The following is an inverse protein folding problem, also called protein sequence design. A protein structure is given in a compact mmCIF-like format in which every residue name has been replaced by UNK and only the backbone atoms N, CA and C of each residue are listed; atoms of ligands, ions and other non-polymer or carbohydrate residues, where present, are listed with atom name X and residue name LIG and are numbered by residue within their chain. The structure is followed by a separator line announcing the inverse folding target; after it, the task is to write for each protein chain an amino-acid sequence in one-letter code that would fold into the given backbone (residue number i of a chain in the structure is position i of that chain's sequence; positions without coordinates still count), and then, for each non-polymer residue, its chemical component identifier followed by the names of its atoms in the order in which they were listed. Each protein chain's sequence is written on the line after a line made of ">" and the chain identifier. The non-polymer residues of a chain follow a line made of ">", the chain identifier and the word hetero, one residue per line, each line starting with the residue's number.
data_IF_692950503115
#
_entry.id   IF_692950503115
#
_cell.length_a   1.000
_cell.length_b   1.000
_cell.length_c   1.000
_cell.angle_alpha   90.00
_cell.angle_beta   90.00
_cell.angle_gamma   90.00
#
_symmetry.space_group_name_H-M   'P 1'
#
loop_
_entity.id
_entity.type
_entity.pdbx_description
1 polymer ?
#
# COMPACT_ATOMS: atom_id res chain seq x y z
N UNK A 1 17.00 -9.90 24.86
CA UNK A 1 16.83 -9.05 24.01
C UNK A 1 15.53 -10.01 22.57
N UNK A 2 14.71 -10.23 23.04
CA UNK A 2 13.54 -11.52 22.75
C UNK A 2 12.53 -10.33 22.12
N UNK A 3 12.04 -10.28 21.12
CA UNK A 3 10.57 -9.50 20.53
C UNK A 3 11.14 -8.03 20.22
N UNK A 4 11.87 -7.58 19.74
CA UNK A 4 12.42 -6.46 18.65
C UNK A 4 11.39 -5.71 17.97
N UNK A 5 11.10 -7.00 17.02
CA UNK A 5 10.15 -7.07 16.18
C UNK A 5 9.06 -7.38 16.41
N UNK A 6 8.70 -7.33 17.40
CA UNK A 6 7.26 -7.41 18.06
C UNK A 6 6.40 -6.43 18.84
N UNK A 7 7.35 -5.58 19.20
CA UNK A 7 6.37 -4.18 19.78
C UNK A 7 5.75 -3.47 19.78
N UNK A 8 5.55 -3.29 17.65
CA UNK A 8 4.31 -2.09 17.00
C UNK A 8 2.88 -3.56 17.64
N UNK A 9 2.72 -4.68 17.27
CA UNK A 9 1.98 -5.95 17.51
C UNK A 9 1.70 -5.21 18.89
N UNK A 10 2.53 -5.22 19.82
CA UNK A 10 1.90 -5.53 21.46
C UNK A 10 1.27 -4.18 21.40
N UNK A 11 1.96 -3.13 21.00
CA UNK A 11 1.21 -1.72 21.21
C UNK A 11 -0.03 -1.90 20.78
N UNK A 12 -0.19 -2.17 19.44
CA UNK A 12 -1.67 -2.00 18.85
C UNK A 12 -2.77 -2.77 18.98
N UNK A 13 -2.40 -3.59 19.83
CA UNK A 13 -3.37 -5.03 20.47
C UNK A 13 -4.07 -4.36 21.68
N UNK A 14 -3.80 -3.23 21.90
CA UNK A 14 -4.18 -2.30 23.13
C UNK A 14 -5.13 -1.48 22.54
N UNK A 15 -5.56 -1.24 21.10
CA UNK A 15 -6.25 -0.19 20.74
C UNK A 15 -6.73 -0.71 19.28
N UNK A 16 -6.83 -2.17 19.12
CA UNK A 16 -7.22 -2.56 17.76
C UNK A 16 -9.03 -3.13 17.68
N UNK A 17 -9.35 -2.70 18.70
CA UNK A 17 -10.86 -2.74 18.63
C UNK A 17 -11.90 -1.73 18.59
N UNK A 18 -10.70 -0.28 18.84
CA UNK A 18 -11.40 0.92 18.47
C UNK A 18 -11.20 1.21 17.55
N UNK A 19 -11.43 0.93 16.44
CA UNK A 19 -10.79 0.97 15.23
C UNK A 19 -11.19 0.16 14.18
N UNK A 20 -12.06 0.64 12.88
CA UNK A 20 -12.21 -0.39 11.89
C UNK A 20 -10.94 -0.51 10.64
N UNK A 21 -9.86 0.02 10.98
CA UNK A 21 -9.10 0.37 10.31
C UNK A 21 -7.69 0.86 11.11
N UNK A 22 -6.53 0.25 11.10
CA UNK A 22 -5.66 0.81 11.17
C UNK A 22 -4.03 0.73 10.05
N UNK A 23 -4.06 2.42 9.40
CA UNK A 23 -2.53 2.25 8.71
C UNK A 23 -1.70 2.81 9.21
N UNK A 24 -0.67 1.26 8.83
CA UNK A 24 0.82 1.80 9.36
C UNK A 24 1.50 2.12 7.56
N UNK A 25 1.95 3.78 7.45
CA UNK A 25 2.80 4.65 6.78
C UNK A 25 4.25 3.60 7.30
N UNK A 26 5.35 3.45 6.52
CA UNK A 26 6.41 2.42 6.30
C UNK A 26 7.86 3.20 5.64
N UNK A 27 8.75 3.38 5.86
CA UNK A 27 9.87 3.92 5.10
C UNK A 27 10.59 2.83 3.84
N UNK A 28 10.95 3.59 2.80
CA UNK A 28 11.20 2.56 1.97
C UNK A 28 12.15 1.95 2.23
N UNK A 29 12.93 1.36 3.63
CA UNK A 29 13.53 0.54 3.95
C UNK A 29 13.25 -0.40 4.74
N UNK A 30 13.90 -1.56 4.33
CA UNK A 30 13.67 -2.97 4.84
C UNK A 30 14.45 -3.18 6.24
N UNK A 31 14.13 -2.06 7.08
CA UNK A 31 14.87 -2.07 8.46
C UNK A 31 13.79 -2.50 9.70
N UNK A 32 14.33 -2.34 10.89
CA UNK A 32 13.42 -2.55 12.45
C UNK A 32 11.97 -2.25 12.16
N UNK A 33 11.85 -0.95 11.61
CA UNK A 33 10.45 -0.60 11.71
C UNK A 33 9.63 -0.99 10.93
N UNK A 34 10.37 -1.26 9.34
CA UNK A 34 9.17 -2.03 8.55
C UNK A 34 8.53 -3.31 9.19
N UNK A 35 10.09 -4.07 9.69
CA UNK A 35 9.48 -5.72 9.75
C UNK A 35 8.56 -5.54 10.77
N UNK A 36 8.40 -4.40 12.16
CA UNK A 36 7.95 -4.14 13.14
C UNK A 36 6.86 -3.97 12.91
N UNK A 37 6.09 -3.39 11.37
CA UNK A 37 4.91 -3.03 10.81
C UNK A 37 4.44 -4.76 10.24
N UNK A 38 5.26 -5.10 9.08
CA UNK A 38 4.87 -6.35 8.76
C UNK A 38 4.72 -7.60 9.69
N UNK A 39 5.01 -7.37 10.74
CA UNK A 39 4.58 -8.43 11.76
C UNK A 39 3.47 -8.10 12.47
N UNK A 40 2.94 -6.76 12.49
CA UNK A 40 2.07 -6.59 13.08
C UNK A 40 0.80 -6.47 12.62
N UNK A 41 0.77 -5.88 11.03
CA UNK A 41 -0.36 -6.04 10.14
C UNK A 41 -1.19 -7.05 9.76
N UNK A 42 -2.70 -6.79 9.62
CA UNK A 42 -2.93 -8.59 8.76
C UNK A 42 -2.56 -8.73 7.06
N UNK A 43 -2.82 -7.30 6.85
CA UNK A 43 -2.29 -7.24 5.49
C UNK A 43 -1.25 -5.90 4.99
N UNK A 44 -1.01 -6.06 3.28
CA UNK A 44 -0.37 -4.93 2.78
C UNK A 44 -0.83 -4.67 1.69
N UNK A 45 -0.73 -3.07 1.71
CA UNK A 45 -1.06 -2.65 -0.15
C UNK A 45 0.42 -2.10 0.04
N UNK A 46 0.64 -2.71 -1.61
CA UNK A 46 2.04 -1.82 -2.21
C UNK A 46 1.79 -0.71 -3.24
N UNK A 47 1.93 0.48 -3.15
CA UNK A 47 1.77 1.36 -3.65
C UNK A 47 2.90 0.81 -4.90
N UNK A 48 3.54 1.12 -6.09
CA UNK A 48 4.05 1.22 -7.00
C UNK A 48 4.18 2.08 -7.93
N UNK A 49 5.31 2.80 -8.57
CA UNK A 49 5.29 3.90 -9.65
C UNK A 49 4.81 2.96 -10.88
N UNK A 50 4.66 3.51 -11.94
CA UNK A 50 4.31 2.67 -13.30
C UNK A 50 5.43 3.47 -13.76
N UNK A 51 6.63 2.63 -13.39
CA UNK A 51 8.24 2.83 -13.81
C UNK A 51 9.35 1.64 -14.01
N UNK A 52 10.23 1.55 -14.77
CA UNK A 52 10.94 0.23 -15.23
C UNK A 52 11.63 -0.48 -13.93
N UNK A 53 11.66 0.04 -13.21
CA UNK A 53 11.97 -0.66 -11.71
C UNK A 53 11.24 -1.02 -10.92
N UNK A 54 10.04 -0.93 -10.95
CA UNK A 54 8.61 -0.86 -10.40
C UNK A 54 8.68 -2.73 -10.18
N UNK A 55 8.92 -3.39 -10.84
CA UNK A 55 8.81 -4.97 -10.95
C UNK A 55 9.96 -5.61 -9.89
N UNK A 56 11.37 -5.25 -9.59
CA UNK A 56 12.57 -5.56 -9.16
C UNK A 56 12.19 -4.88 -7.45
N UNK A 57 11.50 -3.84 -6.84
CA UNK A 57 10.79 -3.62 -5.85
C UNK A 57 9.99 -4.19 -5.44
N UNK A 58 9.08 -4.75 -5.81
CA UNK A 58 7.92 -5.57 -5.58
C UNK A 58 8.27 -6.74 -5.53
N UNK A 59 9.31 -7.63 -6.07
CA UNK A 59 9.70 -8.64 -5.93
C UNK A 59 10.87 -8.89 -4.97
N UNK A 60 11.36 -7.77 -4.48
CA UNK A 60 12.09 -7.74 -3.42
C UNK A 60 11.07 -7.64 -2.08
N UNK A 61 10.14 -6.69 -2.43
CA UNK A 61 9.31 -7.16 -0.97
C UNK A 61 8.36 -7.96 -0.70
N UNK A 62 7.92 -8.96 -1.85
CA UNK A 62 7.67 -10.12 -1.56
C UNK A 62 8.85 -11.05 -1.09
N UNK A 63 9.80 -10.96 -1.61
CA UNK A 63 10.43 -12.15 -0.79
C UNK A 63 10.91 -11.77 0.83
N UNK A 64 10.80 -10.68 1.21
CA UNK A 64 10.61 -10.46 2.53
C UNK A 64 9.20 -10.50 2.98
N UNK A 65 8.39 -10.18 2.73
CA UNK A 65 7.20 -10.68 3.30
C UNK A 65 6.82 -12.24 3.47
N UNK A 66 7.70 -13.23 2.70
CA UNK A 66 7.23 -14.32 2.64
C UNK A 66 8.31 -14.63 3.96
N UNK A 67 9.20 -14.09 4.27
CA UNK A 67 10.30 -14.19 5.35
C UNK A 67 9.51 -13.91 6.85
N UNK A 68 8.83 -12.67 6.20
CA UNK A 68 8.13 -11.98 7.71
C UNK A 68 7.00 -13.24 7.72
N UNK A 69 6.13 -13.63 6.93
CA UNK A 69 4.90 -14.70 7.21
C UNK A 69 5.77 -16.01 8.00
N UNK A 70 6.75 -16.57 7.28
CA UNK A 70 7.10 -17.80 8.10
C UNK A 70 8.20 -17.62 9.54
N UNK A 71 8.24 -16.72 9.79
CA UNK A 71 9.35 -15.87 10.52
C UNK A 71 8.55 -15.39 12.26
N UNK A 72 7.36 -14.25 11.88
CA UNK A 72 6.86 -13.61 12.67
C UNK A 72 5.14 -13.13 12.59
N UNK A 73 4.75 -13.99 11.42
CA UNK A 73 3.29 -13.17 11.20
C UNK A 73 3.04 -13.95 9.93
N UNK A 74 1.98 -14.90 10.62
CA UNK A 74 1.48 -16.31 9.51
C UNK A 74 0.42 -15.52 8.59
N UNK A 75 -0.32 -14.58 9.20
CA UNK A 75 -1.46 -14.28 8.71
C UNK A 75 -1.49 -12.96 7.19
N UNK A 76 -0.20 -12.69 7.15
CA UNK A 76 0.04 -11.38 6.47
C UNK A 76 -0.10 -11.99 4.88
N UNK A 77 -0.89 -10.90 4.28
CA UNK A 77 -1.11 -11.32 3.32
C UNK A 77 -1.32 -9.73 2.17
N UNK A 78 -1.14 -9.80 0.82
CA UNK A 78 -1.04 -9.36 0.03
C UNK A 78 -2.37 -8.33 -0.03
N UNK A 79 -3.19 -7.49 0.48
CA UNK A 79 -4.04 -6.86 0.14
C UNK A 79 -4.28 -6.20 -1.11
N UNK A 80 -3.14 -5.69 -1.81
CA UNK A 80 -2.99 -5.30 -3.38
C UNK A 80 -1.80 -4.43 -4.07
N UNK A 81 -1.94 -4.47 -5.14
CA UNK A 81 -0.71 -3.27 -5.73
C UNK A 81 -1.57 -2.45 -6.43
N UNK A 82 -1.46 -1.08 -5.66
CA UNK A 82 -1.91 -0.01 -6.31
C UNK A 82 -0.85 0.41 -7.21
N UNK A 83 -1.14 0.82 -8.08
CA UNK A 83 -0.51 1.63 -9.07
C UNK A 83 -0.63 2.86 -9.15
N UNK A 84 0.64 3.50 -9.03
CA UNK A 84 0.62 5.43 -8.93
C UNK A 84 1.66 5.60 -10.16
N UNK A 85 1.64 7.67 -9.88
CA UNK A 85 2.06 8.24 -11.21
C UNK A 85 1.25 7.79 -12.40
N UNK A 86 0.30 7.22 -12.17
CA UNK A 86 -0.05 6.69 -13.90
C UNK A 86 -0.54 7.25 -15.23
N UNK A 87 -0.05 6.78 -16.55
CA UNK A 87 -0.65 7.91 -17.76
C UNK A 87 -0.50 6.41 -18.49
N UNK A 88 -1.56 7.05 -18.74
CA UNK A 88 -2.16 5.62 -19.68
C UNK A 88 -1.28 6.12 -21.41
N UNK A 89 -1.37 7.25 -21.20
CA UNK A 89 -0.78 7.34 -23.07
C UNK A 89 0.86 7.02 -22.91
N UNK A 90 1.46 6.47 -22.31
CA UNK A 90 3.02 6.07 -22.09
C UNK A 90 2.48 4.66 -22.51
N UNK A 91 3.69 3.99 -23.36
CA UNK A 91 3.72 2.71 -23.84
C UNK A 91 4.38 1.97 -22.00
N UNK A 92 5.32 2.45 -21.82
CA UNK A 92 5.75 2.18 -20.31
C UNK A 92 5.26 2.07 -19.62
N UNK A 93 4.16 2.50 -19.06
CA UNK A 93 3.11 2.54 -18.21
C UNK A 93 2.27 0.99 -18.29
N UNK A 94 1.98 0.96 -19.79
CA UNK A 94 1.06 0.02 -20.15
C UNK A 94 1.78 -1.61 -19.55
N UNK A 95 3.19 -1.34 -20.07
CA UNK A 95 4.06 -2.39 -20.25
C UNK A 95 4.80 -2.88 -18.47
N UNK A 96 4.58 -1.90 -17.86
CA UNK A 96 4.32 -2.39 -16.34
C UNK A 96 2.83 -2.69 -15.70
N UNK A 97 1.79 -2.05 -16.14
CA UNK A 97 0.40 -2.87 -15.81
C UNK A 97 -0.03 -4.20 -16.02
N UNK A 98 0.62 -4.51 -17.58
CA UNK A 98 0.50 -5.62 -17.83
C UNK A 98 1.24 -7.15 -17.05
N UNK A 99 3.12 -6.37 -17.14
CA UNK A 99 3.75 -7.44 -15.77
C UNK A 99 3.31 -7.27 -14.77
N UNK A 100 3.02 -6.76 -14.01
CA UNK A 100 2.11 -6.86 -12.72
C UNK A 100 1.03 -7.34 -12.44
N UNK A 101 -0.03 -7.28 -13.40
CA UNK A 101 -1.35 -8.10 -13.86
C UNK A 101 -0.73 -10.00 -14.04
N UNK A 102 0.46 -9.92 -14.41
CA UNK A 102 0.67 -11.32 -14.98
C UNK A 102 1.00 -11.98 -13.74
N UNK A 103 2.11 -10.90 -12.83
CA UNK A 103 2.45 -11.43 -11.33
C UNK A 103 1.65 -11.84 -10.20
N UNK A 104 0.46 -10.91 -10.30
CA UNK A 104 -0.32 -10.78 -9.52
C UNK A 104 -1.96 -10.18 -9.97
N UNK A 105 -2.52 -11.22 -11.10
CA UNK A 105 -4.04 -11.11 -11.23
C UNK A 105 -5.01 -10.91 -10.79
N UNK A 106 -4.74 -10.81 -9.45
CA UNK A 106 -6.32 -10.78 -9.23
C UNK A 106 -5.78 -9.88 -7.67
N UNK A 107 -4.45 -8.73 -7.23
CA UNK A 107 -4.31 -8.37 -6.31
C UNK A 107 -3.87 -6.78 -7.36
N UNK A 108 -4.15 -6.50 -8.13
CA UNK A 108 -4.30 -5.04 -8.36
C UNK A 108 -5.60 -4.57 -8.59
N UNK A 109 -5.36 -3.50 -7.60
CA UNK A 109 -6.44 -2.62 -7.51
C UNK A 109 -6.98 -2.07 -9.21
N UNK A 110 -8.85 -1.78 -9.15
CA UNK A 110 -9.28 -1.30 -10.24
C UNK A 110 -8.68 -0.26 -10.32
N UNK A 111 -8.55 0.61 -9.02
CA UNK A 111 -8.26 2.08 -9.04
C UNK A 111 -7.05 2.18 -9.66
N UNK A 112 -6.09 3.14 -9.86
CA UNK A 112 -5.23 4.13 -10.48
C UNK A 112 -5.09 5.23 -9.64
N UNK A 113 -3.97 5.91 -9.13
CA UNK A 113 -2.98 7.17 -9.14
C UNK A 113 -2.79 7.91 -9.69
N UNK A 114 -3.10 8.63 -10.69
CA UNK A 114 -2.94 9.57 -12.00
C UNK A 114 -1.65 10.63 -11.21
N UNK A 115 -0.63 10.63 -12.19
CA UNK A 115 0.13 11.94 -11.89
C UNK A 115 -0.76 13.24 -11.76
N UNK A 116 -0.35 13.52 -10.49
CA UNK A 116 -1.49 15.15 -10.15
C UNK A 116 -0.85 16.16 -9.37
N UNK A 117 -0.14 17.42 -9.75
CA UNK A 117 0.35 18.38 -9.21
C UNK A 117 0.02 18.86 -7.50
N UNK A 118 -1.54 18.96 -7.19
CA UNK A 118 -2.53 18.61 -6.25
C UNK A 118 -1.56 17.63 -5.42
N UNK A 119 -1.40 16.36 -5.38
CA UNK A 119 -0.97 15.51 -4.59
C UNK A 119 0.42 15.76 -4.07
N UNK A 120 1.31 16.32 -5.07
CA UNK A 120 2.53 17.29 -4.98
C UNK A 120 2.52 18.33 -3.61
N UNK A 121 1.22 19.04 -3.82
CA UNK A 121 1.27 20.62 -3.48
C UNK A 121 0.49 20.21 -1.78
N UNK A 122 -0.19 19.41 -1.52
CA UNK A 122 -1.11 19.24 -0.55
C UNK A 122 0.10 19.13 0.71
N UNK A 123 0.69 18.39 0.70
CA UNK A 123 1.83 18.18 1.84
C UNK A 123 2.43 19.34 1.99
N UNK A 124 2.68 20.34 1.07
CA UNK A 124 3.43 21.75 1.67
C UNK A 124 2.65 22.76 2.09
N UNK A 125 1.08 22.40 2.18
CA UNK A 125 -0.29 23.00 3.31
C UNK A 125 -0.09 22.37 4.46
N UNK A 126 0.96 20.85 4.70
CA UNK A 126 0.14 20.04 5.80
C UNK A 126 -1.39 19.60 5.52
N UNK A 127 -1.89 19.66 4.69
CA UNK A 127 -3.03 19.30 4.56
C UNK A 127 -2.98 17.93 3.61
N UNK A 128 -4.34 17.21 4.16
CA UNK A 128 -4.35 15.82 2.78
C UNK A 128 -5.13 16.24 2.03
N UNK A 129 -4.84 16.03 0.60
CA UNK A 129 -5.53 16.25 -0.72
C UNK A 129 -6.86 16.63 -0.82
N UNK A 130 -7.28 16.23 -0.27
CA UNK A 130 -8.95 16.03 -0.08
C UNK A 130 -9.33 17.30 0.40
N UNK A 131 -8.86 17.78 1.22
CA UNK A 131 -9.33 19.23 1.94
C UNK A 131 -8.62 20.80 1.03
N UNK A 132 -7.16 20.00 0.61
CA UNK A 132 -6.48 20.99 -0.45
C UNK A 132 -7.12 21.12 -1.79
N UNK A 133 -8.07 20.11 -2.43
CA UNK A 133 -8.29 20.47 -3.44
C UNK A 133 -9.46 19.26 -3.59
N UNK A 134 -10.54 18.82 -3.57
CA UNK A 134 -11.62 17.59 -3.37
C UNK A 134 -12.09 17.47 -4.88
N UNK A 135 -11.98 18.47 -5.95
CA UNK A 135 -12.08 17.98 -6.98
C UNK A 135 -11.12 17.83 -8.15
N UNK A 136 -9.95 17.46 -7.34
CA UNK A 136 -8.80 17.74 -8.06
C UNK A 136 -8.80 16.12 -8.56
N UNK A 137 -8.17 15.37 -10.11
CA UNK A 137 -8.30 13.65 -9.83
C UNK A 137 -8.04 13.22 -8.78
N UNK A 138 -6.51 13.78 -8.38
CA UNK A 138 -5.95 13.18 -6.85
C UNK A 138 -6.66 12.56 -6.01
N UNK A 139 -7.67 13.57 -5.98
CA UNK A 139 -8.10 13.43 -4.46
C UNK A 139 -9.22 12.55 -4.80
N UNK A 140 -10.09 12.88 -5.83
CA UNK A 140 -11.16 11.60 -6.41
C UNK A 140 -10.21 10.10 -6.65
N UNK A 141 -9.59 10.14 -7.01
CA UNK A 141 -8.77 8.61 -7.56
C UNK A 141 -8.29 7.96 -5.61
N UNK A 142 -8.10 8.88 -4.73
CA UNK A 142 -7.47 8.41 -3.54
C UNK A 142 -9.22 7.68 -2.99
N UNK A 143 -9.95 8.75 -3.21
CA UNK A 143 -12.27 8.25 -2.34
C UNK A 143 -12.20 7.52 -2.90
N UNK A 144 -11.62 6.99 -4.66
CA UNK A 144 -12.20 5.58 -4.93
C UNK A 144 -11.58 4.35 -4.44
N UNK A 145 -10.41 4.40 -4.25
CA UNK A 145 -9.45 3.46 -3.43
C UNK A 145 -9.70 3.24 -2.54
N UNK A 146 -10.37 4.22 -1.55
CA UNK A 146 -10.75 4.00 0.13
C UNK A 146 -12.19 3.35 -0.16
N UNK A 147 -12.72 3.12 -0.98
CA UNK A 147 -14.07 2.79 -1.57
C UNK A 147 -13.94 1.44 -1.77
N UNK A 148 -12.73 0.99 -3.03
CA UNK A 148 -12.35 -0.48 -3.01
C UNK A 148 -11.95 -1.12 -2.41
N UNK A 149 -11.19 -0.44 -0.89
CA UNK A 149 -10.71 -0.95 0.07
C UNK A 149 -11.81 -1.74 1.33
N UNK A 150 -12.71 -0.49 1.16
CA UNK A 150 -13.62 -1.23 1.86
C UNK A 150 -14.77 -1.83 1.22
N UNK A 151 -14.79 -2.30 -0.18
CA UNK A 151 -15.55 -2.98 -0.66
C UNK A 151 -15.19 -4.15 -0.90
N UNK A 152 -13.89 -4.55 -0.84
CA UNK A 152 -13.16 -5.86 -1.11
C UNK A 152 -13.25 -5.88 0.59
N UNK A 153 -12.87 -5.40 1.44
CA UNK A 153 -12.73 -6.49 3.01
C UNK A 153 -14.12 -6.76 3.43
N UNK A 154 -15.63 -6.26 3.40
CA UNK A 154 -16.31 -6.26 3.36
C UNK A 154 -17.41 -7.95 2.78
N UNK A 155 -16.30 -7.83 1.76
CA UNK A 155 -16.88 -9.46 1.11
C UNK A 155 -16.40 -10.48 1.49
N UNK A 156 -15.37 -10.59 2.53
CA UNK A 156 -14.73 -11.41 3.18
C UNK A 156 -15.15 -11.93 5.27
N UNK A 157 -16.28 -10.89 5.35
CA UNK A 157 -16.88 -11.31 6.41
C UNK A 157 -18.36 -12.64 6.57
#
# INVERSE_FOLDING_TARGET
>A
MENRALRLKSALALIQQDYDYICIDCPPSLGLLTLNALAACTSILVPIQCEFYALEGLSQLMATVRTVKRLYNSYIDLEGVLLTMYDARLNLTMQVVEEVKKYFPQKVFKTSIPRNVRLSEAPSFGEPVIYYDFASKGSQSYLALADEIIANNRTEG
#
